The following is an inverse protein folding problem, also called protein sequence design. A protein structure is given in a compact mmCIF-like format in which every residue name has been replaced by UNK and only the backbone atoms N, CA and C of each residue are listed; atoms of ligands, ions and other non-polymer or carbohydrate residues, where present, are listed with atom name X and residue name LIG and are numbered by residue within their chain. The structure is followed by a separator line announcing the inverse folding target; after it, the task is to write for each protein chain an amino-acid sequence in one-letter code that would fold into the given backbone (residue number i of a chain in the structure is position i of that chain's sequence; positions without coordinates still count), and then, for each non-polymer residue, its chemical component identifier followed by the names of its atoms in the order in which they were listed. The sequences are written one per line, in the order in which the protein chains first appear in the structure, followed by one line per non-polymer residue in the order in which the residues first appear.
data_IF_139983269827
#
_entry.id   IF_139983269827
#
_cell.length_a   1.000
_cell.length_b   1.000
_cell.length_c   1.000
_cell.angle_alpha   90.00
_cell.angle_beta   90.00
_cell.angle_gamma   90.00
#
_symmetry.space_group_name_H-M   'P 1'
#
loop_
_entity.id
_entity.type
_entity.pdbx_description
1 polymer ?
#
# COMPACT_ATOMS: atom_id res chain seq x y z
N UNK A 1 -8.54 -13.36 -3.97
CA UNK A 1 -9.21 -13.27 -2.44
C UNK A 1 -8.12 -13.41 -1.63
N UNK A 2 -7.57 -12.56 -0.61
CA UNK A 2 -7.05 -13.04 0.16
C UNK A 2 -7.44 -13.20 1.87
N UNK A 3 -6.68 -14.37 2.65
CA UNK A 3 -7.30 -14.73 3.44
C UNK A 3 -6.58 -13.89 4.80
N UNK A 4 -7.52 -14.16 5.90
CA UNK A 4 -6.83 -13.47 6.82
C UNK A 4 -7.42 -13.82 8.25
N UNK A 5 -6.67 -15.16 8.97
CA UNK A 5 -7.49 -15.76 9.62
C UNK A 5 -8.69 -17.03 9.59
N UNK A 6 -8.52 -17.32 8.45
CA UNK A 6 -9.73 -18.62 8.15
C UNK A 6 -10.68 -17.09 7.48
N UNK A 7 -10.89 -16.10 7.66
CA UNK A 7 -11.86 -15.43 6.51
C UNK A 7 -10.99 -14.60 5.17
N UNK A 8 -12.17 -15.12 4.57
CA UNK A 8 -11.57 -14.66 2.98
C UNK A 8 -12.08 -12.92 2.63
N UNK A 9 -11.25 -12.25 2.48
CA UNK A 9 -11.29 -10.77 2.40
C UNK A 9 -11.04 -10.36 0.81
N UNK A 10 -12.16 -9.94 0.13
CA UNK A 10 -12.18 -9.55 -0.78
C UNK A 10 -11.06 -8.27 -1.31
N UNK A 11 -10.25 -8.87 -2.17
CA UNK A 11 -9.04 -8.08 -3.11
C UNK A 11 -9.50 -7.44 -4.68
N UNK A 12 -9.43 -6.63 -4.08
CA UNK A 12 -9.75 -5.49 -5.42
C UNK A 12 -8.35 -4.66 -5.73
N UNK A 13 -8.51 -5.04 -7.43
CA UNK A 13 -7.50 -4.63 -8.24
C UNK A 13 -7.72 -3.57 -9.21
N UNK A 14 -6.87 -2.81 -9.68
CA UNK A 14 -6.77 -2.17 -10.99
C UNK A 14 -6.11 -2.04 -12.11
N UNK A 15 -6.11 -2.07 -13.02
CA UNK A 15 -4.74 -2.42 -14.14
C UNK A 15 -4.38 -0.18 -14.73
N UNK A 16 -3.33 -0.01 -14.34
CA UNK A 16 -2.75 0.95 -14.56
C UNK A 16 -2.25 0.87 -15.80
N UNK A 17 -2.18 2.08 -15.83
CA UNK A 17 -0.79 2.24 -17.49
C UNK A 17 0.63 2.93 -16.80
N UNK A 18 1.73 1.92 -17.26
CA UNK A 18 3.30 2.07 -17.00
C UNK A 18 3.86 3.73 -17.26
N UNK A 19 3.62 4.31 -16.49
CA UNK A 19 4.08 5.83 -16.46
C UNK A 19 5.31 6.22 -16.37
N UNK A 20 6.06 5.19 -15.81
CA UNK A 20 7.35 5.25 -15.18
C UNK A 20 7.96 3.79 -15.25
N UNK A 21 8.61 3.49 -16.84
CA UNK A 21 9.10 2.33 -17.01
C UNK A 21 10.36 1.89 -16.08
N UNK A 22 10.40 1.15 -15.89
CA UNK A 22 11.55 0.38 -15.07
C UNK A 22 11.71 0.95 -14.00
N UNK A 23 11.17 1.67 -13.11
CA UNK A 23 11.25 2.16 -11.87
C UNK A 23 10.50 1.72 -10.81
N UNK A 24 9.09 1.04 -11.29
CA UNK A 24 8.37 0.39 -10.42
C UNK A 24 8.23 -1.38 -10.35
N UNK A 25 8.15 -1.64 -9.49
CA UNK A 25 8.67 -3.63 -9.66
C UNK A 25 7.26 -3.95 -8.32
N UNK A 26 6.81 -5.23 -8.15
CA UNK A 26 5.56 -5.50 -7.51
C UNK A 26 6.62 -5.52 -5.93
N UNK A 27 5.26 -5.56 -5.65
CA UNK A 27 5.69 -4.25 -4.06
C UNK A 27 5.74 -3.34 -3.51
N UNK A 28 5.94 -2.59 -4.76
CA UNK A 28 6.16 -1.19 -4.21
C UNK A 28 4.95 -0.45 -4.44
N UNK A 29 5.15 0.95 -3.64
CA UNK A 29 3.73 1.45 -3.11
C UNK A 29 3.46 2.55 -4.88
N UNK A 30 2.40 2.83 -4.87
CA UNK A 30 1.73 3.89 -6.19
C UNK A 30 0.55 4.84 -5.76
N UNK A 31 0.93 5.59 -6.42
CA UNK A 31 -0.39 7.02 -6.44
C UNK A 31 -1.03 6.18 -8.05
N UNK A 32 -2.21 7.29 -8.76
CA UNK A 32 -2.45 6.98 -9.73
C UNK A 32 -2.88 8.03 -10.36
N UNK A 33 -3.10 9.12 -11.24
CA UNK A 33 -3.64 10.33 -11.90
C UNK A 33 -5.01 9.82 -12.17
N UNK A 34 -5.88 10.78 -12.73
CA UNK A 34 -6.83 10.83 -13.71
C UNK A 34 -7.10 10.11 -14.59
N UNK A 35 -5.73 10.19 -15.60
CA UNK A 35 -6.07 9.49 -16.30
C UNK A 35 -5.69 7.81 -16.63
N UNK A 36 -5.19 7.61 -15.61
CA UNK A 36 -5.17 5.91 -15.03
C UNK A 36 -3.60 5.50 -15.15
N UNK A 37 -2.62 6.37 -15.13
CA UNK A 37 -1.42 6.18 -14.86
C UNK A 37 -0.92 6.11 -13.65
N UNK A 38 -0.04 5.40 -13.34
CA UNK A 38 0.44 4.82 -12.12
C UNK A 38 2.08 5.23 -11.91
N UNK A 39 2.36 5.74 -10.76
CA UNK A 39 3.33 6.41 -10.34
C UNK A 39 3.94 5.94 -9.16
N UNK A 40 5.36 5.78 -9.04
CA UNK A 40 5.71 5.48 -7.67
C UNK A 40 5.82 6.22 -6.84
N UNK A 41 4.58 6.19 -5.69
CA UNK A 41 4.34 6.77 -4.59
C UNK A 41 5.52 7.64 -3.74
N UNK A 42 5.75 8.99 -3.53
CA UNK A 42 6.99 9.45 -3.09
C UNK A 42 6.82 9.52 -1.50
N UNK A 43 8.30 8.84 -1.06
CA UNK A 43 8.57 8.84 0.35
C UNK A 43 7.49 10.03 1.80
N UNK A 44 7.08 9.57 2.30
CA UNK A 44 6.35 10.56 3.46
C UNK A 44 4.93 11.19 2.17
N UNK A 45 4.58 10.40 1.45
CA UNK A 45 3.40 10.73 0.75
C UNK A 45 2.18 9.30 0.99
N UNK A 46 0.96 9.95 0.56
CA UNK A 46 0.20 8.90 0.63
C UNK A 46 -0.09 8.04 -0.95
N UNK A 47 -0.46 6.92 -0.59
CA UNK A 47 -0.42 5.67 -1.69
C UNK A 47 -1.64 5.51 -2.40
N UNK A 48 -2.06 5.11 -3.43
CA UNK A 48 -3.28 4.34 -3.66
C UNK A 48 -3.62 2.98 -3.47
N UNK A 49 -2.07 2.35 -3.75
CA UNK A 49 -2.35 0.79 -3.34
C UNK A 49 -0.72 0.60 -3.42
N UNK A 50 -0.66 -0.81 -3.80
CA UNK A 50 0.40 -1.97 -4.21
C UNK A 50 0.92 -2.67 -5.18
N UNK A 51 1.52 -2.72 -6.10
CA UNK A 51 1.92 -3.26 -7.20
C UNK A 51 1.71 -4.58 -7.10
N UNK A 52 1.22 -5.52 -7.88
CA UNK A 52 0.98 -7.21 -7.22
C UNK A 52 1.26 -7.61 -8.54
N UNK A 53 1.52 -7.05 -9.91
CA UNK A 53 2.10 -7.48 -10.72
C UNK A 53 2.26 -6.67 -11.82
N UNK A 54 3.46 -6.82 -12.62
CA UNK A 54 3.42 -6.10 -14.00
C UNK A 54 3.64 -6.64 -15.36
N UNK A 55 3.22 -6.43 -15.99
CA UNK A 55 3.31 -6.93 -17.09
C UNK A 55 3.31 -6.00 -18.66
N UNK A 56 4.47 -5.64 -19.49
CA UNK A 56 4.52 -5.24 -20.12
C UNK A 56 3.86 -3.35 -19.84
N UNK A 57 3.43 -2.72 -20.52
CA UNK A 57 3.38 -1.71 -20.61
C UNK A 57 2.00 -1.16 -19.04
N UNK A 58 1.84 -2.48 -18.48
CA UNK A 58 0.57 -2.07 -17.30
C UNK A 58 0.86 -2.83 -15.97
N UNK A 59 0.39 -2.22 -15.08
CA UNK A 59 0.74 -2.73 -13.30
C UNK A 59 -0.57 -3.08 -12.94
N UNK A 60 -1.02 -4.13 -12.11
CA UNK A 60 -1.89 -4.25 -11.31
C UNK A 60 -1.63 -3.83 -10.13
N UNK A 61 -2.51 -3.18 -9.88
CA UNK A 61 -2.07 -2.33 -8.43
C UNK A 61 -3.96 -2.75 -7.52
N UNK A 62 -3.25 -3.16 -6.56
CA UNK A 62 -4.01 -3.92 -5.53
C UNK A 62 -4.20 -2.58 -4.24
N UNK A 63 -5.36 -1.97 -4.72
CA UNK A 63 -6.86 -0.93 -4.17
C UNK A 63 -7.15 -1.49 -2.75
N UNK A 64 -7.79 -2.66 -2.59
CA UNK A 64 -8.65 -2.63 -1.28
C UNK A 64 -8.49 -4.43 -1.20
N UNK A 65 -8.95 -4.77 0.37
CA UNK A 65 -8.85 -5.76 0.51
C UNK A 65 -7.78 -6.00 1.32
N UNK A 66 -6.96 -7.10 2.26
CA UNK A 66 -5.80 -7.49 3.24
C UNK A 66 -4.62 -7.20 2.24
N UNK A 67 -3.89 -6.59 2.50
CA UNK A 67 -2.42 -7.08 2.74
C UNK A 67 -1.33 -6.86 3.75
N UNK A 68 -0.50 -7.52 3.75
CA UNK A 68 0.85 -7.67 4.95
C UNK A 68 1.73 -6.44 4.36
N UNK A 69 1.84 -5.50 5.01
CA UNK A 69 2.89 -5.07 5.08
C UNK A 69 4.18 -4.96 5.79
N UNK A 70 5.19 -4.34 5.76
CA UNK A 70 6.53 -3.88 6.49
C UNK A 70 6.56 -2.48 6.83
N UNK A 71 6.25 -2.30 8.18
CA UNK A 71 6.30 -0.69 8.25
C UNK A 71 7.70 -0.20 9.41
N UNK A 72 7.95 1.08 9.38
CA UNK A 72 9.12 1.44 10.08
C UNK A 72 8.68 2.29 11.35
N UNK A 73 9.19 2.44 12.27
CA UNK A 73 8.86 3.13 13.29
C UNK A 73 8.26 2.17 14.88
N UNK A 74 7.27 3.12 15.82
CA UNK A 74 6.63 2.40 16.77
C UNK A 74 5.67 1.37 16.02
N UNK A 75 5.34 0.29 17.24
CA UNK A 75 4.10 -0.38 16.83
C UNK A 75 2.66 0.43 16.34
N UNK A 76 2.05 0.00 14.96
CA UNK A 76 1.18 0.99 14.88
C UNK A 76 -0.30 0.44 15.66
N UNK A 77 -1.07 1.88 15.28
CA UNK A 77 -2.67 1.40 16.05
C UNK A 77 -3.42 0.88 15.43
N UNK A 78 -4.40 0.96 15.89
CA UNK A 78 -5.60 -0.17 15.07
C UNK A 78 -5.97 0.94 14.00
N UNK A 79 -5.90 2.04 13.76
CA UNK A 79 -6.52 3.21 12.90
C UNK A 79 -5.46 4.04 12.85
N UNK A 80 -4.50 4.07 11.28
CA UNK A 80 -3.42 4.48 11.24
C UNK A 80 -3.58 5.12 10.15
N UNK A 81 -2.92 6.53 9.96
CA UNK A 81 -2.47 7.02 8.60
C UNK A 81 -1.26 6.59 7.99
N UNK A 82 -0.93 5.85 7.12
CA UNK A 82 -0.13 5.44 6.53
C UNK A 82 0.43 6.27 5.19
N UNK A 83 2.02 6.15 5.38
CA UNK A 83 2.23 6.96 4.14
C UNK A 83 3.43 5.55 3.70
N UNK A 84 3.84 5.93 2.33
CA UNK A 84 4.94 5.53 1.65
C UNK A 84 6.41 5.79 2.24
N UNK A 85 7.33 4.88 2.36
CA UNK A 85 9.16 4.95 2.37
C UNK A 85 9.61 3.76 2.06
N UNK A 86 9.94 4.02 0.38
CA UNK A 86 10.39 3.00 -0.47
C UNK A 86 9.32 1.86 -0.05
N UNK A 87 9.55 0.80 -0.20
CA UNK A 87 9.13 -0.82 0.31
C UNK A 87 8.24 -1.12 1.68
N UNK A 88 8.47 -0.06 1.86
CA UNK A 88 7.68 0.01 3.52
C UNK A 88 7.02 1.17 3.22
N UNK A 89 5.82 0.71 4.96
CA UNK A 89 4.98 2.00 5.58
C UNK A 89 5.53 2.44 6.65
N UNK A 90 5.57 3.90 6.74
CA UNK A 90 5.53 5.04 7.75
C UNK A 90 4.36 5.19 8.40
N UNK A 91 4.31 5.38 9.79
CA UNK A 91 2.77 6.40 10.13
C UNK A 91 3.10 7.34 10.14
N UNK A 92 2.50 8.34 9.56
CA UNK A 92 2.33 9.92 9.36
C UNK A 92 1.26 10.13 10.68
N UNK A 93 1.81 10.69 11.60
CA UNK A 93 1.85 11.80 12.68
C UNK A 93 1.12 13.17 13.00
N UNK A 94 1.45 13.14 11.01
CA UNK A 94 1.00 14.73 11.12
C UNK A 94 -0.66 15.16 10.80
N UNK A 95 -1.13 16.19 12.10
CA UNK A 95 -2.16 16.57 11.53
C UNK A 95 -3.28 17.35 10.38
N UNK A 96 -2.11 17.24 9.46
CA UNK A 96 -2.67 18.00 8.15
C UNK A 96 -2.24 17.35 7.23
N UNK A 97 -1.82 16.06 7.30
CA UNK A 97 -1.36 14.87 6.14
C UNK A 97 -2.85 14.20 5.32
N UNK A 98 -2.92 14.13 4.42
CA UNK A 98 -3.87 13.97 3.30
C UNK A 98 -4.13 12.43 2.95
N UNK A 99 -2.97 11.31 3.87
CA UNK A 99 -2.99 10.21 3.74
C UNK A 99 -4.38 9.43 4.66
N UNK A 100 -5.39 8.56 4.04
CA UNK A 100 -6.27 8.06 4.82
C UNK A 100 -6.08 7.68 5.60
N UNK A 101 -6.83 7.34 6.91
CA UNK A 101 -7.05 6.07 7.89
C UNK A 101 -6.91 4.52 7.30
N UNK A 102 -5.94 3.80 7.62
CA UNK A 102 -6.62 2.81 7.40
C UNK A 102 -6.40 1.50 8.47
N UNK A 103 -7.29 0.24 8.27
CA UNK A 103 -7.33 -0.66 9.52
C UNK A 103 -5.90 -1.55 9.44
N UNK A 104 -5.42 -1.58 10.99
CA UNK A 104 -4.44 -2.27 10.77
C UNK A 104 -5.23 -3.71 11.76
N UNK A 105 -4.71 -5.17 11.39
CA UNK A 105 -5.68 -5.86 12.14
C UNK A 105 -5.14 -6.72 12.42
N UNK A 106 -3.09 -6.61 12.59
CA UNK A 106 -2.56 -7.23 13.27
C UNK A 106 -1.18 -6.49 13.04
N UNK A 107 -0.10 -6.64 14.54
CA UNK A 107 1.03 -5.86 14.26
C UNK A 107 1.65 -7.01 14.39
N UNK A 108 2.59 -7.20 14.00
CA UNK A 108 4.48 -7.93 15.07
C UNK A 108 5.51 -6.87 14.68
N UNK A 109 5.55 -6.39 16.31
CA UNK A 109 6.50 -5.32 16.57
C UNK A 109 8.37 -6.04 16.32
N UNK A 110 8.43 -7.18 16.61
CA UNK A 110 9.64 -7.92 16.26
C UNK A 110 10.03 -7.91 15.12
N UNK A 111 8.97 -8.12 14.12
CA UNK A 111 9.56 -8.47 12.86
C UNK A 111 9.19 -7.10 11.98
N UNK A 112 8.38 -5.63 12.70
CA UNK A 112 8.01 -4.75 11.95
C UNK A 112 7.08 -5.30 10.42
N UNK A 113 6.31 -5.97 11.35
CA UNK A 113 5.18 -6.72 9.86
C UNK A 113 3.47 -6.36 10.45
N UNK A 114 3.01 -5.65 9.41
CA UNK A 114 1.52 -5.65 10.16
C UNK A 114 0.58 -6.32 8.70
N UNK A 115 -0.75 -6.61 9.46
CA UNK A 115 -1.43 -6.74 8.43
C UNK A 115 -2.59 -5.91 8.54
N UNK A 116 -3.01 -5.10 7.38
CA UNK A 116 -3.76 -4.11 7.19
C UNK A 116 -4.88 -4.15 6.26
N UNK A 117 -5.79 -3.22 6.13
CA UNK A 117 -6.30 -3.34 4.79
C UNK A 117 -6.98 -1.74 3.77
N UNK A 118 -6.31 -2.35 2.69
CA UNK A 118 -6.04 -1.05 1.61
C UNK A 118 -7.12 -0.33 1.37
#
# INVERSE_FOLDING_TARGET
MVSYKGFDVKCITMTCINAEPDKIEVGDYVTADQSGNAFLAQEGKPFVGVVVAVKDNYYTVQVSGYYEIKYVGEALPVYARLVANKRKILQNNASTGAAPYRTVLWVNSSEQKAGILL
#
